data_IF_697072927022
#
_entry.id   IF_697072927022
#
_cell.length_a   1.000
_cell.length_b   1.000
_cell.length_c   1.000
_cell.angle_alpha   90.00
_cell.angle_beta   90.00
_cell.angle_gamma   90.00
#
_symmetry.space_group_name_H-M   'P 1'
#
loop_
_entity.id
_entity.type
_entity.pdbx_description
1 polymer ?
#
# COMPACT_ATOMS: atom_id res chain seq x y z
N UNK A 1 -23.10 -1.27 2.91
CA UNK A 1 -22.98 -3.17 3.02
C UNK A 1 -21.67 -3.21 2.16
N UNK A 2 -20.04 -3.66 2.63
CA UNK A 2 -19.27 -3.60 1.43
C UNK A 2 -19.73 -5.22 1.09
N UNK A 3 -19.14 -5.29 -0.24
CA UNK A 3 -18.98 -6.50 -1.32
C UNK A 3 -17.94 -6.26 -1.89
N UNK A 4 -17.21 -7.48 -2.22
CA UNK A 4 -15.95 -7.79 -3.29
C UNK A 4 -16.90 -8.25 -4.52
N UNK A 5 -16.84 -7.92 -6.01
CA UNK A 5 -17.27 -8.57 -6.93
C UNK A 5 -15.99 -8.65 -8.17
N UNK A 6 -15.83 -10.10 -8.04
CA UNK A 6 -15.43 -10.79 -8.99
C UNK A 6 -15.70 -9.94 -10.31
N UNK A 7 -14.81 -10.16 -11.37
CA UNK A 7 -14.82 -9.89 -12.82
C UNK A 7 -14.76 -11.37 -13.65
N UNK A 8 -13.62 -11.54 -13.63
CA UNK A 8 -13.39 -13.24 -14.12
C UNK A 8 -12.99 -14.14 -12.86
N UNK A 9 -13.45 -15.61 -13.38
CA UNK A 9 -13.30 -16.73 -12.89
C UNK A 9 -11.75 -17.47 -13.56
N UNK A 10 -11.17 -16.69 -14.03
CA UNK A 10 -9.94 -17.28 -15.45
C UNK A 10 -8.56 -17.37 -14.45
N UNK A 11 -8.58 -16.49 -12.85
CA UNK A 11 -7.60 -16.98 -12.14
C UNK A 11 -7.44 -17.84 -11.36
N UNK A 12 -6.22 -18.43 -10.83
CA UNK A 12 -6.30 -19.44 -9.96
C UNK A 12 -5.28 -19.53 -9.00
N UNK A 13 -5.55 -18.74 -7.80
CA UNK A 13 -4.42 -18.57 -6.15
C UNK A 13 -4.79 -19.39 -5.72
N UNK A 14 -3.08 -19.88 -4.52
CA UNK A 14 -2.97 -20.89 -3.87
C UNK A 14 -2.47 -20.16 -2.58
N UNK A 15 -3.05 -20.14 -2.04
CA UNK A 15 -2.82 -18.87 -0.59
C UNK A 15 -2.18 -17.77 -0.89
N UNK A 16 -2.37 -16.46 -1.59
CA UNK A 16 -1.53 -15.68 -1.95
C UNK A 16 -1.23 -14.50 -0.77
N UNK A 17 -0.29 -13.75 -1.06
CA UNK A 17 -0.25 -12.77 -0.54
C UNK A 17 -1.05 -11.13 -1.12
N UNK A 18 -1.32 -10.53 -0.22
CA UNK A 18 -1.69 -9.79 -0.74
C UNK A 18 -1.32 -8.11 -0.75
N UNK A 19 -0.63 -7.36 -0.95
CA UNK A 19 -0.18 -5.99 -0.88
C UNK A 19 -1.76 -4.96 -0.46
N UNK A 20 -1.57 -4.34 0.56
CA UNK A 20 -2.61 -3.14 0.57
C UNK A 20 -1.80 -1.62 0.36
N UNK A 21 -2.70 -0.99 -0.85
CA UNK A 21 -2.21 0.40 -1.14
C UNK A 21 -3.23 1.42 -0.91
N UNK A 22 -3.36 1.35 0.00
CA UNK A 22 -4.34 2.93 0.63
C UNK A 22 -3.45 3.90 0.59
N UNK A 23 -4.49 5.18 0.16
CA UNK A 23 -3.40 6.53 0.30
C UNK A 23 -3.09 6.91 1.93
N UNK A 24 -2.05 6.69 2.13
CA UNK A 24 -1.93 7.52 3.76
C UNK A 24 -0.40 7.98 3.60
N UNK A 25 0.42 8.46 4.69
CA UNK A 25 1.62 9.35 4.87
C UNK A 25 1.93 8.77 3.83
N UNK A 26 2.64 10.11 3.01
CA UNK A 26 3.89 9.65 2.22
C UNK A 26 3.26 9.26 0.57
N UNK A 27 1.72 8.79 0.74
CA UNK A 27 1.48 8.05 -0.06
C UNK A 27 2.26 6.49 -0.89
N UNK A 28 2.72 5.81 0.44
CA UNK A 28 3.77 5.33 0.34
C UNK A 28 2.89 3.46 -0.25
N UNK A 29 2.21 3.05 0.59
CA UNK A 29 1.25 2.21 0.06
C UNK A 29 0.86 2.19 -1.08
N UNK A 30 -0.31 3.17 -1.56
CA UNK A 30 -0.24 3.93 -2.96
C UNK A 30 0.85 3.49 -3.88
N UNK A 31 1.66 4.08 -4.01
CA UNK A 31 2.86 4.08 -4.98
C UNK A 31 3.85 2.87 -4.99
N UNK A 32 3.64 1.76 -3.89
CA UNK A 32 4.21 0.95 -4.14
C UNK A 32 3.02 -0.04 -4.67
N UNK A 33 1.81 -0.29 -4.45
CA UNK A 33 0.87 -0.77 -5.15
C UNK A 33 0.76 -0.52 -6.42
N UNK A 34 0.33 0.88 -6.59
CA UNK A 34 0.30 1.34 -8.13
C UNK A 34 1.91 0.76 -9.10
N UNK A 35 3.00 0.85 -8.38
CA UNK A 35 3.71 0.03 -9.12
C UNK A 35 3.87 -1.29 -9.40
N UNK A 36 3.75 -2.18 -8.54
CA UNK A 36 3.59 -3.33 -8.90
C UNK A 36 2.45 -3.84 -9.95
N UNK A 37 1.47 -3.10 -9.99
CA UNK A 37 0.21 -3.45 -10.79
C UNK A 37 0.65 -2.90 -12.25
N UNK A 38 1.29 -2.28 -12.44
CA UNK A 38 1.90 -1.88 -13.54
C UNK A 38 3.21 -2.15 -14.07
N UNK A 39 4.10 -2.35 -13.07
CA UNK A 39 5.24 -4.12 -13.33
C UNK A 39 5.12 -5.05 -13.67
N UNK A 40 3.95 -5.50 -13.32
CA UNK A 40 3.63 -6.91 -13.88
C UNK A 40 2.58 -7.41 -14.33
N UNK A 41 2.01 -6.23 -14.78
CA UNK A 41 0.86 -6.23 -15.76
C UNK A 41 -0.41 -6.68 -15.33
N UNK A 42 -0.72 -7.14 -13.86
CA UNK A 42 -1.54 -7.61 -13.16
C UNK A 42 -2.88 -7.34 -13.51
N UNK A 43 -3.70 -8.12 -13.51
CA UNK A 43 -5.17 -8.50 -13.82
C UNK A 43 -5.80 -7.93 -13.30
N UNK A 44 -7.18 -6.63 -13.86
CA UNK A 44 -8.25 -6.27 -13.13
C UNK A 44 -9.11 -7.67 -12.38
N UNK A 45 -8.93 -7.83 -11.36
CA UNK A 45 -9.79 -8.89 -10.82
C UNK A 45 -11.19 -9.09 -10.13
N UNK A 46 -10.58 -7.85 -9.39
CA UNK A 46 -12.23 -7.49 -8.68
C UNK A 46 -12.19 -6.29 -8.45
N UNK A 47 -13.59 -6.07 -8.14
CA UNK A 47 -14.21 -4.70 -7.27
C UNK A 47 -14.57 -4.44 -6.18
N UNK A 48 -13.59 -3.52 -5.18
CA UNK A 48 -14.45 -3.36 -4.04
C UNK A 48 -15.12 -2.17 -3.83
N UNK A 49 -16.83 -2.76 -2.98
CA UNK A 49 -17.79 -1.45 -2.99
C UNK A 49 -18.20 -1.55 -1.10
N UNK A 50 -18.19 -0.81 -0.76
CA UNK A 50 -18.55 -0.19 1.09
C UNK A 50 -18.96 1.05 0.69
N UNK A 51 -19.79 1.55 1.81
CA UNK A 51 -20.28 2.83 1.86
C UNK A 51 -19.38 3.66 2.30
N UNK A 52 -18.70 3.78 2.81
CA UNK A 52 -17.35 4.43 3.17
C UNK A 52 -16.76 5.12 1.93
N UNK A 53 -16.64 3.85 1.14
CA UNK A 53 -15.70 4.45 -0.28
C UNK A 53 -16.56 5.65 -0.94
N UNK A 54 -16.10 6.82 -1.44
CA UNK A 54 -16.57 8.00 -1.91
C UNK A 54 -17.49 7.12 -3.54
N UNK A 55 -18.39 7.86 -3.71
CA UNK A 55 -19.06 7.21 -5.14
C UNK A 55 -18.09 7.97 -6.03
N UNK A 56 -17.59 7.73 -6.71
CA UNK A 56 -16.97 8.32 -7.74
C UNK A 56 -16.46 7.34 -9.00
N UNK A 57 -16.40 7.76 -10.11
CA UNK A 57 -15.97 6.98 -11.04
C UNK A 57 -14.43 7.24 -11.96
N UNK A 58 -13.78 6.46 -11.60
CA UNK A 58 -12.02 7.13 -11.94
C UNK A 58 -12.12 6.58 -13.73
N UNK A 59 -11.39 7.78 -14.29
CA UNK A 59 -10.98 7.27 -15.49
C UNK A 59 -9.71 6.95 -15.36
N UNK A 60 -8.80 6.64 -16.90
CA UNK A 60 -7.56 6.86 -16.89
C UNK A 60 -6.81 7.42 -18.16
N UNK A 61 -5.87 7.91 -18.48
CA UNK A 61 -5.42 8.70 -19.49
C UNK A 61 -4.95 7.07 -20.68
N UNK A 62 -5.41 7.94 -22.09
CA UNK A 62 -5.55 7.18 -22.54
C UNK A 62 -6.76 6.02 -22.43
N UNK A 63 -7.40 5.57 -21.79
CA UNK A 63 -8.50 4.99 -21.36
C UNK A 63 -9.63 5.12 -21.26
N UNK A 64 -10.69 4.90 -22.07
CA UNK A 64 -12.22 5.07 -22.32
C UNK A 64 -12.72 4.37 -20.74
N UNK A 65 -12.52 3.69 -20.35
CA UNK A 65 -13.49 2.43 -19.40
C UNK A 65 -13.04 3.53 -18.14
N UNK A 66 -14.97 3.44 -17.40
CA UNK A 66 -14.74 3.68 -16.20
C UNK A 66 -14.41 2.73 -15.23
N UNK A 67 -13.80 3.12 -14.45
CA UNK A 67 -13.53 2.33 -13.31
C UNK A 67 -14.24 2.49 -11.49
N UNK A 68 -14.32 1.49 -10.53
CA UNK A 68 -14.27 2.15 -9.23
C UNK A 68 -12.98 2.44 -8.73
N UNK A 69 -13.25 3.06 -7.76
CA UNK A 69 -11.82 3.68 -6.99
C UNK A 69 -11.18 2.81 -5.92
N UNK A 70 -11.87 1.68 -5.89
CA UNK A 70 -10.90 0.49 -5.11
C UNK A 70 -11.14 -0.47 -5.52
N UNK A 71 -9.90 -1.16 -6.28
CA UNK A 71 -10.26 -2.44 -7.12
C UNK A 71 -8.79 -3.52 -6.26
N UNK A 72 -9.19 -4.53 -6.54
CA UNK A 72 -8.50 -6.10 -6.57
C UNK A 72 -7.43 -6.31 -8.12
N UNK A 73 -6.30 -6.32 -8.24
CA UNK A 73 -5.46 -7.01 -9.34
C UNK A 73 -5.06 -8.11 -8.82
N UNK A 74 -4.91 -8.97 -9.85
CA UNK A 74 -4.03 -10.61 -9.51
C UNK A 74 -3.08 -10.89 -10.20
N UNK A 75 -2.14 -11.44 -10.45
CA UNK A 75 -1.07 -12.04 -10.99
C UNK A 75 -0.88 -13.86 -10.60
N UNK A 76 -1.63 -14.33 -11.15
CA UNK A 76 -1.11 -15.89 -10.78
C UNK A 76 -0.42 -16.52 -11.26
N UNK A 77 0.71 -16.51 -12.08
CA UNK A 77 2.08 -16.61 -11.85
C UNK A 77 2.84 -16.19 -10.61
N UNK A 78 2.60 -15.56 -9.97
CA UNK A 78 3.27 -15.10 -8.65
C UNK A 78 2.21 -15.17 -7.26
N UNK A 79 1.29 -15.80 -7.49
CA UNK A 79 0.45 -15.83 -6.57
C UNK A 79 0.16 -14.34 -5.53
N UNK A 80 -0.13 -13.31 -6.56
CA UNK A 80 0.13 -11.81 -5.71
C UNK A 80 -1.19 -11.70 -6.24
N UNK A 81 -2.10 -10.58 -5.16
CA UNK A 81 -3.02 -10.23 -5.09
C UNK A 81 -2.97 -8.19 -4.36
N UNK A 82 -2.77 -7.41 -4.97
CA UNK A 82 -3.09 -6.14 -4.97
C UNK A 82 -4.46 -5.51 -4.85
N UNK A 83 -4.35 -4.52 -3.53
CA UNK A 83 -5.65 -3.53 -3.20
C UNK A 83 -5.64 -2.37 -3.20
N UNK A 84 -5.68 -1.80 -4.59
CA UNK A 84 -5.18 -0.62 -4.75
C UNK A 84 -6.47 0.59 -4.52
N UNK A 85 -6.33 1.78 -4.42
CA UNK A 85 -7.38 2.95 -3.92
C UNK A 85 -6.36 4.01 -4.46
N UNK A 86 -7.82 4.79 -5.19
CA UNK A 86 -7.47 6.04 -5.65
C UNK A 86 -8.24 6.96 -4.61
N UNK A 87 -8.90 6.70 -3.90
CA UNK A 87 -9.39 7.41 -2.91
C UNK A 87 -9.21 7.31 -1.54
N UNK A 88 -9.04 7.77 -0.73
CA UNK A 88 -9.17 7.64 0.77
C UNK A 88 -10.23 7.21 1.32
N UNK A 89 -10.42 5.95 2.13
CA UNK A 89 -11.39 5.27 2.95
C UNK A 89 -11.52 6.67 3.63
N UNK A 90 -12.91 6.56 4.37
CA UNK A 90 -13.02 7.36 5.46
C UNK A 90 -13.17 6.32 6.56
N UNK A 91 -12.87 6.97 7.87
CA UNK A 91 -12.69 6.44 9.00
C UNK A 91 -13.81 5.33 9.75
N UNK A 92 -14.52 5.70 9.26
CA UNK A 92 -16.19 5.57 10.05
C UNK A 92 -16.92 4.25 9.39
N UNK A 93 -16.17 3.80 7.85
CA UNK A 93 -16.52 3.01 7.22
C UNK A 93 -15.11 1.99 6.55
N UNK A 94 -13.87 2.09 7.50
CA UNK A 94 -12.84 0.99 7.43
C UNK A 94 -12.86 0.08 8.21
N UNK A 95 -14.23 -0.17 9.49
CA UNK A 95 -14.31 -1.17 10.11
C UNK A 95 -15.12 -2.17 9.32
N UNK A 96 -16.26 -2.31 8.54
CA UNK A 96 -17.43 -2.23 7.29
C UNK A 96 -16.44 -3.29 5.72
N UNK A 97 -15.40 -2.08 5.37
CA UNK A 97 -14.27 -2.32 5.06
C UNK A 97 -13.35 -3.82 5.27
N UNK A 98 -12.70 -3.50 6.66
CA UNK A 98 -12.27 -4.75 7.04
C UNK A 98 -12.81 -6.15 7.08
N UNK A 99 -13.51 -6.15 7.87
CA UNK A 99 -15.14 -7.20 7.91
C UNK A 99 -15.05 -7.96 6.69
N UNK A 100 -15.18 -6.98 5.48
CA UNK A 100 -15.61 -7.70 4.59
C UNK A 100 -14.28 -8.38 3.69
N UNK A 101 -13.17 -7.35 3.62
CA UNK A 101 -11.93 -8.37 3.77
C UNK A 101 -11.39 -9.27 4.11
N UNK A 102 -11.59 -9.26 5.44
CA UNK A 102 -11.03 -10.43 6.46
C UNK A 102 -11.70 -11.83 5.87
N UNK A 103 -13.40 -11.75 5.93
CA UNK A 103 -14.40 -12.74 5.32
C UNK A 103 -13.65 -13.75 3.93
N UNK A 104 -13.23 -12.64 2.94
CA UNK A 104 -13.01 -12.75 1.43
C UNK A 104 -11.29 -13.14 1.86
N UNK A 105 -10.43 -12.94 2.50
CA UNK A 105 -9.03 -13.53 2.78
C UNK A 105 -9.07 -14.84 3.87
N UNK A 106 -10.01 -15.19 4.13
CA UNK A 106 -10.44 -16.65 4.90
C UNK A 106 -10.72 -17.59 3.83
N UNK A 107 -11.69 -17.16 3.08
CA UNK A 107 -11.92 -18.10 1.86
C UNK A 107 -10.74 -18.55 0.74
N UNK A 108 -10.26 -17.50 0.33
CA UNK A 108 -9.23 -17.20 -0.49
C UNK A 108 -7.56 -17.73 0.52
N UNK A 109 -7.37 -17.49 1.86
CA UNK A 109 -6.25 -18.19 2.82
C UNK A 109 -5.33 -17.15 2.32
N UNK A 110 -5.40 -15.76 2.01
CA UNK A 110 -4.72 -14.38 1.65
C UNK A 110 -3.59 -14.01 3.08
N UNK A 111 -2.67 -14.24 2.83
CA UNK A 111 -1.72 -13.40 3.43
C UNK A 111 -1.47 -12.06 3.33
N UNK A 112 -2.25 -10.88 4.23
CA UNK A 112 -2.33 -9.33 3.80
C UNK A 112 -1.11 -8.93 4.18
N UNK A 113 -0.28 -8.60 3.43
CA UNK A 113 0.90 -7.14 3.83
C UNK A 113 0.01 -5.67 3.71
N UNK A 114 -0.05 -5.38 4.54
CA UNK A 114 -0.41 -3.66 5.39
C UNK A 114 0.24 -2.75 5.48
N UNK A 115 0.52 -2.04 4.53
CA UNK A 115 1.47 -0.81 3.87
C UNK A 115 1.21 0.18 4.84
N UNK A 116 2.14 1.27 5.60
CA UNK A 116 1.96 2.43 6.15
C UNK A 116 3.26 3.04 6.24
N UNK A 117 3.27 4.45 6.05
CA UNK A 117 3.89 5.72 6.04
C UNK A 117 4.04 5.95 7.53
N UNK A 118 5.33 5.83 8.19
CA UNK A 118 5.85 7.17 9.44
C UNK A 118 6.50 8.26 8.80
N UNK A 119 5.57 9.40 9.74
CA UNK A 119 5.95 11.04 9.39
C UNK A 119 7.02 10.89 10.06
N UNK A 120 8.40 11.30 9.33
CA UNK A 120 9.53 11.35 9.49
C UNK A 120 10.20 12.97 8.43
N UNK A 121 11.00 14.00 9.64
CA UNK A 121 11.10 14.57 8.52
C UNK A 121 12.80 13.60 7.76
N UNK A 122 13.13 13.82 6.77
CA UNK A 122 13.88 13.14 5.89
C UNK A 122 15.15 14.46 6.04
N UNK A 123 16.71 13.64 6.64
CA UNK A 123 17.55 14.41 6.64
C UNK A 123 18.89 13.74 5.67
N UNK A 124 18.01 13.31 4.29
CA UNK A 124 19.08 12.55 3.19
C UNK A 124 19.30 11.09 3.26
N UNK A 125 19.22 10.29 4.39
CA UNK A 125 19.30 9.27 4.96
C UNK A 125 18.69 8.50 4.05
N UNK A 126 18.41 7.10 3.41
CA UNK A 126 18.20 5.66 3.38
C UNK A 126 16.66 5.96 4.26
N UNK A 127 15.33 5.54 4.09
CA UNK A 127 13.90 5.11 5.04
C UNK A 127 14.10 4.19 5.75
N UNK A 128 13.92 4.31 7.28
CA UNK A 128 14.25 2.66 8.01
C UNK A 128 12.99 2.25 7.60
N UNK A 129 12.43 0.22 7.38
CA UNK A 129 11.69 -0.27 7.50
C UNK A 129 11.31 -1.15 8.73
N UNK A 130 10.20 -1.57 9.10
CA UNK A 130 9.75 -1.60 10.01
C UNK A 130 8.57 -2.95 9.87
N UNK A 131 8.75 -4.13 10.53
CA UNK A 131 7.78 -5.59 10.61
C UNK A 131 6.84 -5.34 11.24
N UNK A 132 5.54 -5.28 11.50
CA UNK A 132 4.63 -6.14 12.29
C UNK A 132 4.01 -7.44 12.04
N UNK A 133 4.19 -8.03 13.21
CA UNK A 133 2.75 -9.20 12.71
C UNK A 133 1.95 -9.72 13.63
N UNK A 134 0.99 -10.12 13.28
CA UNK A 134 -0.32 -10.97 14.05
C UNK A 134 -0.27 -11.91 13.70
N UNK A 135 -0.77 -12.92 14.85
CA UNK A 135 -0.93 -14.42 14.30
C UNK A 135 0.77 -15.04 13.91
N UNK A 136 0.46 -15.89 13.23
CA UNK A 136 2.08 -16.43 12.55
C UNK A 136 2.94 -15.32 11.62
N UNK A 137 2.08 -13.95 11.37
CA UNK A 137 2.85 -12.72 10.51
C UNK A 137 4.07 -12.52 11.56
N UNK A 138 4.31 -12.62 12.67
CA UNK A 138 5.47 -12.34 13.52
C UNK A 138 6.43 -12.75 13.13
N UNK A 139 6.44 -14.68 12.79
CA UNK A 139 7.24 -15.56 12.91
C UNK A 139 8.00 -15.35 11.53
N UNK A 140 6.61 -14.66 10.38
CA UNK A 140 7.20 -14.31 8.71
C UNK A 140 7.75 -13.23 8.60
N UNK A 141 7.62 -11.97 9.42
CA UNK A 141 8.66 -10.99 9.52
C UNK A 141 10.14 -11.21 9.88
N UNK A 142 9.81 -11.80 11.09
CA UNK A 142 11.39 -12.42 11.60
C UNK A 142 12.26 -13.26 10.83
N UNK A 143 11.55 -14.15 9.91
CA UNK A 143 12.18 -15.38 8.80
C UNK A 143 12.71 -14.52 7.67
N UNK A 144 11.84 -13.18 7.55
CA UNK A 144 12.48 -12.29 5.94
C UNK A 144 13.65 -11.62 6.58
N UNK A 145 14.04 -11.45 7.45
CA UNK A 145 15.19 -10.63 8.00
C UNK A 145 14.64 -9.06 8.42
N UNK A 146 13.01 -8.44 8.42
CA UNK A 146 12.77 -7.43 8.73
C UNK A 146 12.56 -7.34 10.54
N UNK A 147 13.54 -5.72 10.56
CA UNK A 147 13.70 -5.84 12.07
C UNK A 147 12.32 -5.43 12.74
N UNK A 148 11.67 -5.47 13.70
CA UNK A 148 10.92 -5.02 14.55
C UNK A 148 10.90 -3.04 14.89
N UNK A 149 10.04 -2.14 15.00
CA UNK A 149 9.93 -1.25 15.57
C UNK A 149 11.02 -0.93 16.91
N UNK A 150 11.89 0.15 17.08
CA UNK A 150 12.75 0.57 17.82
C UNK A 150 11.65 1.76 19.04
N UNK A 151 11.06 1.97 18.66
CA UNK A 151 10.22 2.84 19.36
C UNK A 151 8.62 2.38 19.06
N UNK A 152 8.03 2.70 20.21
CA UNK A 152 6.32 2.98 20.19
C UNK A 152 5.45 3.66 19.54
N UNK A 153 4.50 3.46 18.41
CA UNK A 153 3.99 3.96 17.73
C UNK A 153 2.58 3.26 17.42
N UNK A 154 1.98 3.89 16.44
CA UNK A 154 0.28 3.39 16.06
C UNK A 154 0.17 3.36 14.52
N UNK A 155 -0.33 2.66 14.25
CA UNK A 155 -0.95 2.35 13.26
C UNK A 155 -2.08 3.25 12.62
N UNK A 156 -2.76 3.76 11.58
CA UNK A 156 -3.95 4.66 11.60
C UNK A 156 -4.53 4.77 10.43
N UNK A 157 -5.70 5.15 10.56
CA UNK A 157 -6.38 5.30 9.11
C UNK A 157 -6.98 4.02 9.29
N UNK A 158 -7.59 3.78 7.71
CA UNK A 158 -7.78 2.18 7.14
C UNK A 158 -7.00 1.19 7.34
N UNK A 159 -6.12 0.92 7.07
CA UNK A 159 -4.99 0.07 7.42
C UNK A 159 -4.40 -0.18 8.86
N UNK A 160 -4.78 0.80 9.91
CA UNK A 160 -4.77 0.84 11.46
C UNK A 160 -5.98 -0.14 11.54
N UNK A 161 -6.90 0.33 11.21
CA UNK A 161 -8.54 -0.72 11.49
C UNK A 161 -8.42 -2.13 10.77
N UNK A 162 -7.17 -2.17 9.52
CA UNK A 162 -7.42 -4.06 8.93
C UNK A 162 -6.21 -4.37 10.19
N UNK A 163 -5.07 -3.85 10.60
CA UNK A 163 -4.77 -4.01 11.53
C UNK A 163 -5.49 -4.68 12.90
N UNK A 164 -5.94 -4.13 13.16
CA UNK A 164 -6.52 -4.05 14.25
C UNK A 164 -7.57 -5.26 14.14
N UNK A 165 -8.72 -5.67 13.30
CA UNK A 165 -9.42 -6.46 13.27
C UNK A 165 -8.61 -7.60 13.33
N UNK A 166 -7.52 -7.83 12.30
CA UNK A 166 -6.93 -9.03 12.34
C UNK A 166 -6.15 -9.35 13.76
N UNK A 167 -5.38 -8.19 14.38
CA UNK A 167 -5.47 -8.89 15.78
C UNK A 167 -6.70 -9.65 17.08
N UNK A 168 -7.59 -8.66 16.45
CA UNK A 168 -8.90 -9.40 17.31
C UNK A 168 -9.14 -10.14 16.99
N UNK A 169 -9.23 -10.89 15.33
CA UNK A 169 -9.86 -12.07 14.95
C UNK A 169 -8.57 -12.94 15.08
N UNK A 170 -7.42 -12.84 15.46
CA UNK A 170 -6.24 -13.74 15.49
C UNK A 170 -5.75 -14.87 13.87
N UNK A 171 -6.21 -13.41 12.98
CA UNK A 171 -5.76 -13.42 11.65
C UNK A 171 -4.50 -13.29 11.54
N UNK A 172 -3.60 -14.28 10.84
CA UNK A 172 -2.42 -13.91 10.27
C UNK A 172 -2.58 -12.78 9.28
N UNK A 173 -1.67 -11.44 9.89
CA UNK A 173 -1.39 -10.46 8.90
C UNK A 173 0.20 -9.58 9.01
N UNK A 174 0.61 -9.52 8.22
CA UNK A 174 2.23 -8.60 8.55
C UNK A 174 1.99 -7.12 7.66
N UNK A 175 2.17 -6.22 9.09
CA UNK A 175 2.54 -4.79 8.35
C UNK A 175 4.06 -4.22 8.21
N UNK A 176 4.43 -3.40 7.69
CA UNK A 176 5.37 -2.57 7.23
C UNK A 176 4.88 -1.33 6.89
N UNK A 177 5.99 -1.16 8.50
CA UNK A 177 5.75 0.71 7.99
C UNK A 177 7.13 0.96 8.32
N UNK A 178 7.55 2.39 7.22
CA UNK A 178 8.48 2.80 6.40
C UNK A 178 8.30 4.37 6.69
N UNK A 179 9.25 5.01 7.28
CA UNK A 179 9.99 6.32 7.55
C UNK A 179 9.47 7.39 5.70
N UNK A 180 8.51 8.38 6.01
CA UNK A 180 8.20 8.97 5.07
C UNK A 180 8.41 10.55 5.24
N UNK A 181 8.02 11.17 4.19
CA UNK A 181 7.77 12.53 4.07
C UNK A 181 6.24 12.90 4.01
N UNK A 182 5.53 13.41 5.43
CA UNK A 182 4.24 13.54 5.61
C UNK A 182 3.79 13.94 4.54
N UNK A 183 4.58 15.80 4.02
CA UNK A 183 4.13 16.81 2.87
C UNK A 183 3.88 16.47 1.48
N UNK A 184 4.51 15.47 1.07
CA UNK A 184 4.54 15.22 -0.21
C UNK A 184 4.59 13.67 -0.75
N UNK A 185 4.03 13.27 -2.10
CA UNK A 185 4.51 11.93 -2.38
C UNK A 185 6.20 11.43 -2.20
N UNK A 186 6.34 10.06 -1.63
CA UNK A 186 7.66 9.17 -1.15
C UNK A 186 7.76 8.05 -1.88
N UNK A 187 8.42 8.72 -3.38
CA UNK A 187 8.85 7.34 -3.86
C UNK A 187 10.26 6.34 -3.92
N UNK A 188 10.95 7.00 -2.88
CA UNK A 188 11.98 6.50 -2.15
C UNK A 188 11.06 5.42 -1.29
N UNK A 189 10.38 6.07 -0.35
CA UNK A 189 10.36 4.83 0.95
C UNK A 189 9.26 3.86 0.42
N UNK A 190 8.33 3.82 -0.85
CA UNK A 190 8.00 3.21 -1.48
C UNK A 190 8.87 2.06 -2.32
N UNK A 191 9.69 2.79 -2.64
CA UNK A 191 10.82 1.70 -3.06
C UNK A 191 11.58 0.76 -2.09
N UNK A 192 11.86 1.61 -0.88
CA UNK A 192 12.56 0.83 0.36
C UNK A 192 11.00 -0.33 0.84
N UNK A 193 10.00 0.52 0.63
CA UNK A 193 8.78 -0.45 0.98
C UNK A 193 9.12 -2.48 0.05
N UNK A 194 9.14 -1.61 -1.20
CA UNK A 194 9.63 -3.07 -2.58
C UNK A 194 10.66 -3.94 -1.67
N UNK A 195 11.65 -3.37 -1.89
CA UNK A 195 13.04 -3.95 -1.76
C UNK A 195 13.60 -4.04 -0.45
N UNK A 196 12.86 -3.90 0.65
CA UNK A 196 13.21 -4.71 2.32
C UNK A 196 12.10 -5.14 2.69
N UNK A 197 10.50 -4.91 1.77
CA UNK A 197 9.74 -5.39 2.77
C UNK A 197 8.87 -6.54 2.13
N UNK A 198 8.40 -5.91 0.53
CA UNK A 198 7.69 -7.06 -0.07
C UNK A 198 8.51 -8.08 -0.54
N UNK A 199 9.68 -7.61 -1.34
CA UNK A 199 10.46 -9.10 -1.61
C UNK A 199 10.95 -10.20 -1.22
N UNK A 200 11.44 -9.44 0.12
CA UNK A 200 11.88 -10.55 0.95
C UNK A 200 10.73 -11.35 1.45
N UNK A 201 9.35 -10.90 1.88
CA UNK A 201 8.18 -11.69 2.31
C UNK A 201 7.16 -12.38 1.20
N UNK A 202 7.94 -12.22 -0.25
CA UNK A 202 6.68 -12.92 -1.13
C UNK A 202 7.86 -13.33 -2.09
N UNK A 203 9.39 -13.20 -1.98
CA UNK A 203 10.33 -14.22 -2.81
C UNK A 203 10.18 -13.40 -4.41
N UNK A 204 9.57 -12.30 -4.53
CA UNK A 204 9.46 -11.71 -5.98
C UNK A 204 11.04 -10.93 -5.67
N UNK A 205 11.30 -10.69 -7.27
CA UNK A 205 11.63 -9.78 -7.82
C UNK A 205 11.14 -8.46 -8.21
N UNK A 206 11.48 -7.33 -7.92
CA UNK A 206 10.22 -6.06 -8.67
C UNK A 206 11.51 -5.07 -9.42
N UNK A 207 11.19 -4.51 -10.64
CA UNK A 207 12.13 -3.44 -10.91
C UNK A 207 11.89 -2.55 -10.23
N UNK A 208 12.55 -1.77 -10.22
CA UNK A 208 12.06 0.04 -9.53
C UNK A 208 13.08 0.84 -9.98
N UNK A 209 13.46 0.86 -11.27
CA UNK A 209 14.27 1.87 -11.43
C UNK A 209 13.26 3.49 -11.94
N UNK A 210 12.33 2.82 -12.76
CA UNK A 210 10.93 3.95 -12.32
C UNK A 210 10.60 4.75 -10.99
N UNK A 211 10.60 3.88 -10.13
CA UNK A 211 10.70 4.64 -8.97
C UNK A 211 11.74 5.51 -8.42
N UNK A 212 12.89 5.41 -9.04
CA UNK A 212 14.02 6.23 -8.36
C UNK A 212 14.25 7.19 -9.44
N UNK A 213 13.88 7.25 -10.78
CA UNK A 213 13.53 8.35 -11.10
C UNK A 213 12.49 9.54 -10.68
N UNK A 214 11.07 8.98 -10.34
CA UNK A 214 10.01 9.39 -10.22
C UNK A 214 10.64 10.20 -8.52
N UNK A 215 11.44 9.68 -7.85
CA UNK A 215 12.31 9.70 -6.96
C UNK A 215 13.08 11.42 -6.69
N UNK A 216 13.51 11.19 -7.86
CA UNK A 216 14.29 12.59 -8.76
C UNK A 216 13.81 13.70 -8.88
N UNK A 217 12.72 13.66 -9.75
CA UNK A 217 11.75 14.63 -10.19
C UNK A 217 11.04 14.80 -8.95
N UNK A 218 10.56 14.44 -7.67
CA UNK A 218 9.80 15.10 -6.94
C UNK A 218 11.14 15.82 -6.14
N UNK A 219 12.24 15.16 -5.89
CA UNK A 219 13.24 16.02 -5.07
C UNK A 219 13.45 17.42 -5.68
N UNK A 220 13.50 17.42 -6.86
CA UNK A 220 13.75 19.16 -7.78
C UNK A 220 13.02 19.66 -7.77
N UNK A 221 11.63 19.08 -8.20
CA UNK A 221 10.37 19.84 -7.69
C UNK A 221 10.33 20.84 -6.51
N UNK A 222 10.86 19.97 -5.42
CA UNK A 222 10.69 20.57 -4.27
C UNK A 222 12.14 21.40 -3.93
N UNK A 223 13.38 21.00 -4.70
CA UNK A 223 14.46 22.37 -4.24
C UNK A 223 13.70 23.71 -5.20
N UNK A 224 13.41 23.00 -6.40
CA UNK A 224 12.78 24.38 -6.73
C UNK A 224 11.65 25.44 -6.35
N UNK A 225 10.63 24.46 -5.79
CA UNK A 225 9.94 25.56 -4.99
C UNK A 225 10.24 26.10 -3.83
N UNK A 226 11.19 25.42 -3.22
CA UNK A 226 12.00 25.97 -1.81
C UNK A 226 12.92 27.00 -2.35
N UNK A 227 12.95 27.12 -3.27
CA UNK A 227 14.05 28.35 -3.79
C UNK A 227 13.60 29.89 -3.94
N UNK A 228 11.99 29.50 -5.05
CA UNK A 228 11.30 30.38 -5.42
C UNK A 228 10.20 31.17 -4.30
N UNK A 229 10.19 30.21 -3.07
CA UNK A 229 9.93 31.11 -2.06
C UNK A 229 10.71 31.86 -1.22
N UNK A 230 12.48 30.78 -1.05
CA UNK A 230 13.00 31.82 -0.69
C UNK A 230 13.17 33.69 -1.04
N UNK A 231 13.34 33.39 -2.37
CA UNK A 231 13.17 34.70 -3.71
C UNK A 231 12.00 35.44 -3.00
N UNK A 232 10.80 35.04 -2.86
CA UNK A 232 9.61 36.06 -2.97
C UNK A 232 10.01 36.09 -1.38
N UNK A 233 10.66 35.76 -0.63
CA UNK A 233 10.47 36.15 0.89
C UNK A 233 11.41 37.59 0.79
N UNK A 234 12.58 37.15 -0.04
CA UNK A 234 13.49 38.51 0.16
C UNK A 234 13.05 39.59 -0.46
N UNK A 235 12.39 39.46 -1.48
CA UNK A 235 11.55 40.74 -2.01
C UNK A 235 10.32 41.42 -1.15
N UNK A 236 9.79 41.13 -0.31
CA UNK A 236 8.62 41.88 0.75
C UNK A 236 9.18 42.47 2.02
#
# INVERSE_FOLDING_TARGET
>A
MARISVLTDDVSLSEPSMVEGFPGVGLVGKIAADHLVEEFEMTHYANVYCDGIPEVAVYRENDAELQPPVRIYADEDRDLLVLQSDVPVRPDAAGELADCLASWFEELSVTPLYLSGIPREKEGTVPSIYGLGTGDGVDIVADAGIEAPHETGLVSGPTGVLLSNAVESGQTAVGLVVESDPRFPDPEAARVLIKKGIEPLTGLDVPVDDLVERAEQIRQAKDRLAKRMQEAGEES
#
